data_IF_603750111987
#
_entry.id   IF_603750111987
#
_cell.length_a   1.000
_cell.length_b   1.000
_cell.length_c   1.000
_cell.angle_alpha   90.00
_cell.angle_beta   90.00
_cell.angle_gamma   90.00
#
_symmetry.space_group_name_H-M   'P 1'
#
loop_
_entity.id
_entity.type
_entity.pdbx_description
1 polymer ?
#
# COMPACT_ATOMS: atom_id res chain seq x y z
N UNK A 1 6.14 14.92 -1.90
CA UNK A 1 4.80 14.70 -2.69
C UNK A 1 3.34 15.50 -1.57
N UNK A 2 2.80 16.46 -2.82
CA UNK A 2 1.65 16.59 -1.62
C UNK A 2 1.04 16.25 -0.46
N UNK A 3 0.43 15.38 -1.16
CA UNK A 3 -0.66 14.24 -0.30
C UNK A 3 -0.01 14.32 0.87
N UNK A 4 1.32 13.38 1.45
CA UNK A 4 1.80 13.39 2.56
C UNK A 4 1.72 14.39 3.21
N UNK A 5 1.99 15.44 2.98
CA UNK A 5 1.65 16.23 3.91
C UNK A 5 0.39 16.66 4.72
N UNK A 6 -0.65 16.68 3.60
CA UNK A 6 -2.29 16.33 3.74
C UNK A 6 -2.88 15.54 5.23
N UNK A 7 -1.80 14.65 4.77
CA UNK A 7 -1.96 12.65 5.64
C UNK A 7 -1.16 13.23 6.91
N UNK A 8 -0.64 13.85 7.20
CA UNK A 8 0.59 14.16 8.49
C UNK A 8 0.47 15.67 9.25
N UNK A 9 -0.48 16.22 9.10
CA UNK A 9 -0.58 17.45 9.42
C UNK A 9 0.68 18.62 9.54
N UNK A 10 1.33 18.26 8.98
CA UNK A 10 2.98 18.74 8.80
C UNK A 10 2.81 20.40 8.50
N UNK A 11 1.81 20.91 8.12
CA UNK A 11 1.08 22.43 7.92
C UNK A 11 0.29 23.38 8.40
N UNK A 12 0.80 24.10 9.11
CA UNK A 12 0.44 24.96 10.05
C UNK A 12 -1.12 25.72 9.36
N UNK A 13 -1.38 25.87 8.55
CA UNK A 13 -2.26 26.39 7.40
C UNK A 13 -3.10 25.25 7.41
N UNK A 14 -2.99 24.28 7.07
CA UNK A 14 -4.10 23.00 7.35
C UNK A 14 -4.92 22.79 9.04
N UNK A 15 -4.39 23.39 9.81
CA UNK A 15 -5.41 23.15 11.00
C UNK A 15 -7.11 23.80 10.54
N UNK A 16 -7.20 24.40 9.88
CA UNK A 16 -8.32 25.32 9.42
C UNK A 16 -9.45 24.18 9.11
N UNK A 17 -8.63 23.43 8.57
CA UNK A 17 -9.62 22.09 7.62
C UNK A 17 -9.80 20.81 8.81
N UNK A 18 -10.82 20.45 8.41
CA UNK A 18 -11.40 19.30 9.36
C UNK A 18 -10.29 17.74 8.80
N UNK A 19 -9.85 16.86 9.63
CA UNK A 19 -9.05 15.82 9.06
C UNK A 19 -9.87 14.97 8.32
N UNK A 20 -10.93 14.68 8.66
CA UNK A 20 -11.40 13.93 7.16
C UNK A 20 -11.40 14.56 6.22
N UNK A 21 -11.36 15.79 5.89
CA UNK A 21 -11.66 16.61 4.44
C UNK A 21 -9.86 16.75 3.92
N UNK A 22 -8.99 17.00 4.99
CA UNK A 22 -7.32 16.40 4.69
C UNK A 22 -7.31 15.48 3.78
N UNK A 23 -7.68 14.35 4.82
CA UNK A 23 -7.40 12.87 4.53
C UNK A 23 -8.35 12.51 3.05
N UNK A 24 -9.13 13.20 2.92
CA UNK A 24 -9.72 13.17 1.22
C UNK A 24 -8.79 13.69 0.21
N UNK A 25 -8.65 15.11 0.44
CA UNK A 25 -7.51 15.48 -0.69
C UNK A 25 -6.44 15.06 -0.59
N UNK A 26 -5.84 14.05 0.42
CA UNK A 26 -4.75 13.58 0.13
C UNK A 26 -4.85 12.33 -0.40
N UNK A 27 -6.02 11.51 -0.11
CA UNK A 27 -6.15 10.55 -1.33
C UNK A 27 -6.98 10.69 -2.88
N UNK A 28 -7.03 12.00 -3.10
CA UNK A 28 -7.21 12.05 -4.39
C UNK A 28 -5.91 12.75 -5.03
N UNK A 29 -5.01 13.03 -4.50
CA UNK A 29 -3.51 13.94 -4.85
C UNK A 29 -3.13 12.52 -5.05
N UNK A 30 -3.38 11.19 -4.26
CA UNK A 30 -2.67 10.04 -4.16
C UNK A 30 -3.48 9.45 -5.43
N UNK A 31 -4.15 9.41 -5.76
CA UNK A 31 -4.87 8.78 -7.05
C UNK A 31 -4.31 9.38 -8.11
N UNK A 32 -3.96 10.97 -8.34
CA UNK A 32 -4.10 11.21 -9.33
C UNK A 32 -2.26 10.90 -9.87
N UNK A 33 -1.78 11.00 -8.95
CA UNK A 33 -0.19 11.07 -9.10
C UNK A 33 -0.25 9.03 -9.30
N UNK A 34 -0.54 8.40 -9.31
CA UNK A 34 -0.74 7.15 -9.13
C UNK A 34 -0.98 6.81 -10.36
N UNK A 35 -1.96 7.74 -10.83
CA UNK A 35 -2.62 7.21 -12.34
C UNK A 35 -1.16 8.30 -13.56
N UNK A 36 -0.53 8.83 -12.79
CA UNK A 36 0.60 9.40 -13.68
C UNK A 36 1.89 8.30 -13.46
N UNK A 37 1.51 6.78 -12.75
CA UNK A 37 2.72 5.84 -12.54
C UNK A 37 3.54 6.09 -11.58
N UNK A 38 3.35 7.22 -10.72
CA UNK A 38 4.53 6.85 -9.48
C UNK A 38 3.89 5.99 -8.48
N UNK A 39 4.87 4.87 -8.21
CA UNK A 39 5.18 4.16 -7.77
C UNK A 39 4.69 4.09 -5.73
N UNK A 40 5.36 5.21 -5.58
CA UNK A 40 5.00 5.67 -4.24
C UNK A 40 3.06 6.15 -4.28
N UNK A 41 3.14 6.78 -5.00
CA UNK A 41 1.37 7.06 -5.08
C UNK A 41 0.66 5.89 -5.03
N UNK A 42 0.90 4.82 -6.03
CA UNK A 42 0.14 4.03 -6.33
C UNK A 42 0.11 3.17 -5.24
N UNK A 43 1.38 2.97 -3.55
CA UNK A 43 1.44 1.81 -3.14
C UNK A 43 0.28 2.85 -2.10
N UNK A 44 0.86 4.40 -1.64
CA UNK A 44 -0.26 5.32 -0.82
C UNK A 44 -1.87 4.81 -1.03
N UNK A 45 -2.25 5.24 -2.78
CA UNK A 45 -3.46 4.69 -2.89
C UNK A 45 -4.18 3.59 -2.55
N UNK A 46 -3.49 2.68 -3.08
CA UNK A 46 -3.58 0.77 -3.00
C UNK A 46 -3.93 0.83 -1.03
N UNK A 47 -3.02 1.63 -0.49
CA UNK A 47 -3.53 1.32 1.32
C UNK A 47 -4.56 2.18 1.97
N UNK A 48 -4.92 3.13 0.98
CA UNK A 48 -6.34 4.04 1.10
C UNK A 48 -7.46 3.02 0.93
N UNK A 49 -7.50 2.93 -0.22
CA UNK A 49 -8.41 1.97 -0.64
C UNK A 49 -8.75 0.53 0.37
N UNK A 50 -7.54 0.07 0.70
CA UNK A 50 -7.68 -1.22 1.67
C UNK A 50 -8.55 -1.07 2.65
N UNK A 51 -7.68 0.24 3.26
CA UNK A 51 -8.35 0.61 4.67
C UNK A 51 -9.88 1.52 4.72
N UNK A 52 -9.91 2.04 3.24
CA UNK A 52 -10.96 2.47 3.43
C UNK A 52 -11.26 4.04 3.67
N UNK A 53 -9.60 4.75 4.47
CA UNK A 53 -9.56 5.63 4.88
C UNK A 53 -9.51 7.00 3.89
N UNK A 54 -10.57 8.08 3.86
CA UNK A 54 -10.66 8.94 2.83
C UNK A 54 -11.03 8.70 1.85
N UNK A 55 -11.63 7.33 1.35
CA UNK A 55 -12.35 6.90 -0.01
C UNK A 55 -13.13 5.52 1.09
N UNK A 56 -14.23 5.28 0.03
CA UNK A 56 -15.01 3.71 0.09
C UNK A 56 -13.61 2.69 -0.30
N UNK A 57 -13.38 1.89 1.01
CA UNK A 57 -12.74 0.71 1.08
C UNK A 57 -12.86 -0.32 -0.66
N UNK A 58 -12.26 -0.81 -1.25
CA UNK A 58 -12.13 -1.86 -2.44
C UNK A 58 -11.02 -2.16 -2.58
N UNK A 59 -10.70 -3.63 -2.06
CA UNK A 59 -9.65 -4.20 -1.62
C UNK A 59 -9.51 -5.07 -3.25
N UNK A 60 -9.84 -4.98 -4.03
CA UNK A 60 -10.03 -5.57 -5.29
C UNK A 60 -8.86 -4.22 -5.99
N UNK A 61 -9.72 -2.92 -6.08
CA UNK A 61 -8.61 -1.98 -6.22
C UNK A 61 -7.41 -1.66 -6.06
N UNK A 62 -7.77 -1.90 -4.47
CA UNK A 62 -6.53 -1.60 -3.80
C UNK A 62 -4.94 -2.88 -4.20
N UNK A 63 -5.51 -3.91 -4.47
CA UNK A 63 -4.63 -5.16 -5.11
C UNK A 63 -4.04 -4.41 -6.46
N UNK A 64 -4.60 -3.75 -7.37
CA UNK A 64 -4.40 -3.50 -8.93
C UNK A 64 -3.12 -2.43 -8.23
N UNK A 65 -3.53 -0.98 -7.59
CA UNK A 65 -2.56 -0.11 -7.53
C UNK A 65 -1.07 -0.31 -7.31
N UNK A 66 -1.54 -1.19 -6.07
CA UNK A 66 -0.27 -2.33 -5.12
C UNK A 66 0.52 -2.96 -6.17
N UNK A 67 -0.28 -4.28 -7.09
CA UNK A 67 0.99 -4.50 -8.54
C UNK A 67 1.36 -3.83 -9.19
N UNK A 68 0.86 -2.47 -9.63
CA UNK A 68 1.48 -1.57 -10.39
C UNK A 68 2.73 -1.52 -9.90
N UNK A 69 2.68 -0.55 -8.25
CA UNK A 69 3.81 -0.38 -7.78
C UNK A 69 4.67 -1.29 -7.31
N UNK A 70 4.60 -2.84 -7.17
CA UNK A 70 5.30 -3.85 -6.98
C UNK A 70 6.01 -4.19 -8.23
N UNK A 71 5.25 -3.91 -9.51
CA UNK A 71 5.72 -4.27 -11.02
C UNK A 71 7.03 -2.97 -11.60
N UNK A 72 6.90 -2.00 -10.58
CA UNK A 72 8.09 -1.21 -10.78
C UNK A 72 9.16 -1.01 -9.51
N UNK A 73 8.83 -2.42 -8.73
CA UNK A 73 9.91 -2.75 -7.93
C UNK A 73 9.90 -2.10 -6.31
N UNK A 74 8.52 -1.69 -6.11
CA UNK A 74 8.13 -0.79 -4.94
C UNK A 74 8.45 -2.32 -3.78
N UNK A 75 9.62 -2.77 -2.99
CA UNK A 75 9.43 -3.46 -1.82
C UNK A 75 8.16 -3.32 -1.16
N UNK A 76 8.06 -2.65 -0.32
CA UNK A 76 6.65 -2.37 0.50
C UNK A 76 5.32 -2.55 -0.27
N UNK A 77 4.94 -2.02 -1.26
CA UNK A 77 4.15 -2.97 -2.04
C UNK A 77 3.72 -4.44 -2.60
N UNK A 78 5.28 -4.95 -2.49
CA UNK A 78 5.24 -6.43 -2.68
C UNK A 78 5.39 -7.31 -1.35
N UNK A 79 5.47 -6.26 0.11
CA UNK A 79 5.47 -6.95 1.13
C UNK A 79 3.45 -6.93 1.44
N UNK A 80 2.59 -6.02 1.10
CA UNK A 80 1.56 -5.54 1.31
C UNK A 80 0.54 -6.39 0.62
N UNK A 81 0.94 -6.79 -0.47
CA UNK A 81 0.22 -7.83 -1.13
C UNK A 81 0.45 -9.02 -1.04
N UNK A 82 1.78 -9.41 -0.47
CA UNK A 82 2.62 -10.81 -0.08
C UNK A 82 1.83 -11.06 1.58
N UNK A 83 1.58 -10.09 2.62
CA UNK A 83 0.31 -9.87 3.70
C UNK A 83 -0.53 -10.21 3.18
N UNK A 84 -1.67 -9.74 2.34
CA UNK A 84 -3.24 -9.84 1.57
C UNK A 84 -2.95 -11.61 0.88
N UNK A 85 -2.30 -11.89 0.82
CA UNK A 85 -2.22 -13.12 -0.12
C UNK A 85 -2.38 -14.42 0.99
N UNK A 86 -1.12 -14.06 2.00
CA UNK A 86 -1.08 -14.71 3.44
C UNK A 86 -1.70 -14.76 3.99
N UNK A 87 -2.73 -13.81 4.52
CA UNK A 87 -3.82 -13.93 5.50
C UNK A 87 -5.46 -14.05 4.75
N UNK A 88 -5.48 -13.32 3.06
CA UNK A 88 -6.36 -13.77 3.24
C UNK A 88 -7.36 -12.61 3.97
N UNK A 89 -9.34 -12.44 3.49
CA UNK A 89 -9.54 -11.44 3.23
C UNK A 89 -10.30 -10.40 2.51
N UNK A 90 -10.93 -9.69 3.21
CA UNK A 90 -11.60 -8.58 2.39
C UNK A 90 -12.05 -8.97 0.61
N UNK A 91 -12.41 -10.41 0.48
CA UNK A 91 -12.88 -10.55 -0.98
C UNK A 91 -11.64 -11.15 -1.76
N UNK A 92 -10.36 -11.11 -1.06
CA UNK A 92 -9.12 -11.79 -1.31
C UNK A 92 -9.03 -13.03 -0.91
N UNK A 93 -9.34 -14.13 -1.49
CA UNK A 93 -8.86 -15.62 -1.24
C UNK A 93 -7.58 -15.43 -0.79
N UNK A 94 -7.42 -16.74 0.71
CA UNK A 94 -5.94 -16.89 1.01
C UNK A 94 -5.07 -17.75 -0.14
N UNK A 95 -3.89 -17.41 -0.41
CA UNK A 95 -3.26 -17.81 -1.12
C UNK A 95 -1.00 -17.73 -0.75
N UNK A 96 -1.27 -19.09 -0.03
CA UNK A 96 -0.18 -19.06 0.50
C UNK A 96 1.43 -18.87 -0.31
N UNK A 97 1.05 -19.59 -1.24
CA UNK A 97 2.08 -19.46 -2.27
C UNK A 97 2.51 -18.27 -3.31
N UNK A 98 1.33 -17.67 -3.91
CA UNK A 98 1.05 -16.55 -4.17
C UNK A 98 1.88 -15.35 -3.09
N UNK A 99 1.61 -14.87 -1.99
CA UNK A 99 1.86 -14.61 -0.39
C UNK A 99 3.29 -14.38 -0.60
N UNK A 100 4.10 -15.94 0.13
CA UNK A 100 5.40 -16.39 0.02
C UNK A 100 6.16 -15.33 -1.47
N UNK A 101 5.82 -15.61 -2.50
CA UNK A 101 6.55 -15.27 -3.48
C UNK A 101 6.54 -13.98 -3.49
N UNK A 102 5.63 -12.91 -3.21
CA UNK A 102 5.85 -11.39 -2.94
C UNK A 102 6.61 -11.12 -1.60
N UNK A 103 6.23 -11.88 -0.59
CA UNK A 103 7.58 -11.54 0.14
C UNK A 103 8.55 -11.94 0.00
N UNK A 104 8.95 -13.23 -0.73
CA UNK A 104 10.32 -13.56 -1.02
C UNK A 104 11.13 -12.30 -1.71
N UNK A 105 10.25 -11.94 -2.97
CA UNK A 105 10.42 -10.85 -3.92
C UNK A 105 11.22 -9.20 -3.08
N UNK A 106 9.91 -9.17 -1.91
CA UNK A 106 10.14 -7.74 -1.52
C UNK A 106 11.35 -8.08 -0.49
N UNK A 107 11.87 -9.28 0.36
CA UNK A 107 12.92 -9.28 1.44
C UNK A 107 14.00 -9.34 0.41
N UNK A 108 14.09 -9.80 -1.11
CA UNK A 108 15.46 -9.88 -1.70
C UNK A 108 15.66 -8.58 -2.49
N UNK A 109 14.55 -7.81 -2.04
CA UNK A 109 14.96 -6.20 -2.18
C UNK A 109 15.42 -5.38 -1.09
N UNK A 110 15.58 -6.02 0.06
CA UNK A 110 16.20 -5.31 1.71
C UNK A 110 15.03 -5.11 2.10
N UNK A 111 13.51 -5.25 2.22
CA UNK A 111 12.73 -5.00 2.79
C UNK A 111 12.61 -5.88 3.97
N UNK A 112 12.99 -5.06 5.49
CA UNK A 112 12.83 -5.45 6.82
C UNK A 112 11.67 -6.06 7.19
N UNK A 113 11.12 -5.61 6.91
CA UNK A 113 9.64 -6.63 7.92
C UNK A 113 9.18 -7.93 6.74
N UNK A 114 9.64 -7.75 5.32
CA UNK A 114 9.54 -8.82 4.92
C UNK A 114 10.55 -10.06 4.91
N UNK A 115 11.39 -9.42 5.07
CA UNK A 115 12.51 -10.51 5.65
C UNK A 115 12.15 -10.93 6.57
N UNK A 116 11.68 -10.23 7.89
CA UNK A 116 11.44 -10.79 9.16
C UNK A 116 10.20 -11.57 9.10
N UNK A 117 9.02 -11.33 8.05
CA UNK A 117 7.67 -12.08 8.18
C UNK A 117 8.32 -13.64 7.24
N UNK A 118 9.07 -13.30 6.39
CA UNK A 118 9.61 -14.84 5.53
C UNK A 118 10.16 -15.81 6.52
N UNK A 119 11.49 -15.35 7.55
CA UNK A 119 11.56 -15.93 8.42
C UNK A 119 10.87 -16.37 9.44
N UNK A 120 10.04 -15.66 10.21
CA UNK A 120 8.62 -16.67 10.68
C UNK A 120 7.54 -17.44 10.48
N UNK A 121 7.79 -17.74 9.21
CA UNK A 121 6.83 -18.31 8.12
C UNK A 121 7.66 -19.57 7.60
N UNK A 122 9.11 -19.90 7.79
CA UNK A 122 9.99 -20.52 6.77
C UNK A 122 9.61 -20.68 5.82
N UNK A 123 9.52 -19.40 5.74
CA UNK A 123 9.56 -19.04 3.28
C UNK A 123 11.37 -18.16 3.14
N UNK A 124 11.63 -19.90 2.64
CA UNK A 124 13.29 -19.58 1.78
C UNK A 124 13.24 -18.28 1.11
N UNK A 125 14.24 -17.58 1.06
CA UNK A 125 14.55 -16.19 -0.27
C UNK A 125 16.19 -16.10 0.01
#
# INVERSE_FOLDING_TARGET
MVGYYYYHEEVPELQKISKDERVRIAVEIFKETADKGNPSAQLRYGICLWQGEGISANSFEALKYLKLSANQGNSAAMYVIGKAYLNGGNGIEQDRERGAKYLKEAALKNHLKAKEMCTKNNIVF
#
